data_IF_875484816014
#
_entry.id   IF_875484816014
#
_cell.length_a   1.000
_cell.length_b   1.000
_cell.length_c   1.000
_cell.angle_alpha   90.00
_cell.angle_beta   90.00
_cell.angle_gamma   90.00
#
_symmetry.space_group_name_H-M   'P 1'
#
loop_
_entity.id
_entity.type
_entity.pdbx_description
1 polymer ?
#
# COMPACT_ATOMS: atom_id res chain seq x y z
N UNK A 1 6.95 17.64 6.31
CA UNK A 1 8.38 17.04 6.02
C UNK A 1 8.91 17.21 7.42
N UNK A 2 8.31 18.17 8.68
CA UNK A 2 9.66 18.45 9.77
C UNK A 2 8.94 17.74 10.42
N UNK A 3 7.28 17.17 10.70
CA UNK A 3 6.48 16.58 11.52
C UNK A 3 6.77 14.92 11.37
N UNK A 4 7.16 14.86 10.14
CA UNK A 4 7.25 13.28 9.65
C UNK A 4 9.13 12.83 10.15
N UNK A 5 9.27 13.74 10.58
CA UNK A 5 10.76 12.82 10.70
C UNK A 5 10.62 13.17 12.36
N UNK A 6 10.37 13.61 12.76
CA UNK A 6 10.29 14.21 14.20
C UNK A 6 9.35 12.76 14.92
N UNK A 7 7.85 12.34 14.04
CA UNK A 7 7.24 10.97 14.38
C UNK A 7 8.12 10.22 14.36
N UNK A 8 8.73 9.87 12.94
CA UNK A 8 9.81 8.42 13.15
C UNK A 8 10.80 8.26 13.99
N UNK A 9 11.52 9.79 14.39
CA UNK A 9 12.97 9.86 15.79
C UNK A 9 12.13 9.23 16.74
N UNK A 10 10.22 9.61 17.18
CA UNK A 10 10.08 9.49 18.20
C UNK A 10 9.52 7.74 18.77
N UNK A 11 9.50 7.45 17.08
CA UNK A 11 9.00 6.04 16.76
C UNK A 11 10.08 5.09 17.43
N UNK A 12 11.19 4.92 17.41
CA UNK A 12 12.63 4.73 17.50
C UNK A 12 12.73 4.44 19.25
N UNK A 13 11.81 5.95 19.98
CA UNK A 13 12.44 6.19 21.17
C UNK A 13 10.98 5.00 22.09
N UNK A 14 9.84 5.41 21.47
CA UNK A 14 8.31 4.48 21.80
C UNK A 14 8.26 3.11 21.54
N UNK A 15 8.99 2.54 21.06
CA UNK A 15 8.53 1.11 20.44
C UNK A 15 9.71 -0.03 20.79
N UNK A 16 9.80 -1.28 20.87
CA UNK A 16 11.30 -2.07 20.28
C UNK A 16 11.67 -2.00 18.88
N UNK A 17 12.73 -2.03 18.76
CA UNK A 17 13.71 -1.45 17.55
C UNK A 17 12.81 -2.38 15.93
N UNK A 18 12.60 -3.30 16.26
CA UNK A 18 11.85 -4.41 15.55
C UNK A 18 10.69 -3.36 14.88
N UNK A 19 9.80 -3.19 15.74
CA UNK A 19 8.44 -2.51 15.66
C UNK A 19 8.58 -1.29 15.01
N UNK A 20 9.43 -0.42 15.46
CA UNK A 20 10.17 1.04 15.13
C UNK A 20 9.93 0.38 13.25
N UNK A 21 11.08 0.06 12.99
CA UNK A 21 11.73 -0.32 11.76
C UNK A 21 10.62 -0.26 10.84
N UNK A 22 9.32 -1.30 10.93
CA UNK A 22 8.31 -2.03 10.05
C UNK A 22 7.70 -0.46 9.81
N UNK A 23 7.44 0.01 11.12
CA UNK A 23 6.57 1.48 10.92
C UNK A 23 6.93 2.45 10.13
N UNK A 24 8.46 2.45 10.41
CA UNK A 24 8.96 3.17 9.52
C UNK A 24 9.09 3.16 7.96
N UNK A 25 9.25 1.59 7.85
CA UNK A 25 9.06 1.04 6.66
C UNK A 25 7.64 1.69 5.40
N UNK A 26 6.56 1.36 6.45
CA UNK A 26 5.19 1.57 5.94
C UNK A 26 5.15 2.98 5.78
N UNK A 27 5.58 3.70 6.60
CA UNK A 27 5.69 5.23 6.50
C UNK A 27 6.06 5.75 5.12
N UNK A 28 7.56 5.25 4.93
CA UNK A 28 7.99 5.69 4.08
C UNK A 28 7.49 5.13 2.25
N UNK A 29 7.18 3.54 2.46
CA UNK A 29 6.50 2.81 1.63
C UNK A 29 5.23 3.92 1.25
N UNK A 30 4.48 4.33 2.24
CA UNK A 30 2.82 5.26 1.61
C UNK A 30 3.41 6.63 1.63
N UNK A 31 4.48 6.61 1.82
CA UNK A 31 4.97 8.22 1.26
C UNK A 31 5.67 8.26 -0.41
N UNK A 32 6.44 7.45 -0.46
CA UNK A 32 6.73 7.31 -1.83
C UNK A 32 5.33 6.91 -2.76
N UNK A 33 4.68 6.05 -2.34
CA UNK A 33 3.44 5.99 -3.17
C UNK A 33 2.91 7.68 -3.31
N UNK A 34 3.30 8.39 -4.36
CA UNK A 34 2.62 9.93 -4.03
C UNK A 34 0.81 9.66 -5.25
N UNK A 35 0.67 10.53 -4.33
CA UNK A 35 -0.72 10.80 -4.54
C UNK A 35 -1.08 12.14 -4.95
N UNK A 36 -1.69 12.13 -6.74
CA UNK A 36 -1.60 13.32 -7.83
C UNK A 36 -3.11 14.12 -7.25
N UNK A 37 -3.27 14.67 -6.42
CA UNK A 37 -4.81 15.15 -6.47
C UNK A 37 -5.19 15.76 -7.83
N UNK A 38 -4.55 16.47 -8.71
CA UNK A 38 -4.64 17.43 -10.10
C UNK A 38 -5.08 16.42 -11.11
N UNK A 39 -4.07 14.85 -11.12
CA UNK A 39 -4.49 14.50 -11.96
C UNK A 39 -6.18 13.89 -12.68
N UNK A 40 -6.90 13.91 -11.48
CA UNK A 40 -8.36 13.62 -11.56
C UNK A 40 -9.10 14.50 -12.22
N UNK A 41 -8.37 15.94 -13.03
CA UNK A 41 -9.01 17.09 -12.96
C UNK A 41 -8.91 16.83 -14.47
N UNK A 42 -7.90 16.16 -15.39
CA UNK A 42 -7.81 15.72 -16.31
C UNK A 42 -8.53 14.84 -17.18
N UNK A 43 -9.56 13.90 -16.22
CA UNK A 43 -10.48 13.06 -16.51
C UNK A 43 -11.52 13.57 -16.38
N UNK A 44 -11.64 14.83 -16.01
CA UNK A 44 -13.55 15.86 -16.09
C UNK A 44 -12.97 17.07 -16.95
N UNK A 45 -12.01 17.85 -17.13
CA UNK A 45 -11.90 18.56 -17.85
C UNK A 45 -12.80 18.59 -19.17
N UNK A 46 -13.19 19.75 -19.38
CA UNK A 46 -14.43 19.67 -20.56
C UNK A 46 -13.62 20.12 -22.19
N UNK A 47 -14.42 20.06 -23.09
CA UNK A 47 -13.39 20.01 -24.17
C UNK A 47 -12.78 20.82 -24.88
N UNK A 48 -13.17 22.43 -24.03
CA UNK A 48 -11.91 23.69 -24.02
C UNK A 48 -10.26 23.28 -23.57
N UNK A 49 -10.18 22.45 -23.19
CA UNK A 49 -8.82 21.85 -22.34
C UNK A 49 -8.40 20.85 -22.96
N UNK A 50 -9.41 19.72 -23.25
CA UNK A 50 -8.17 18.43 -23.70
C UNK A 50 -9.54 18.00 -24.81
N UNK A 51 -9.46 18.45 -26.17
CA UNK A 51 -9.88 18.05 -27.15
C UNK A 51 -10.78 16.49 -27.93
N UNK A 52 -11.37 15.97 -27.35
CA UNK A 52 -11.57 14.34 -27.25
C UNK A 52 -11.72 13.55 -26.11
N UNK A 53 -11.05 14.23 -24.99
CA UNK A 53 -11.02 13.92 -23.85
C UNK A 53 -11.96 13.05 -23.00
N UNK A 54 -11.75 11.66 -22.06
CA UNK A 54 -12.79 11.12 -21.37
C UNK A 54 -13.82 11.95 -20.70
N UNK A 55 -14.89 12.71 -21.58
CA UNK A 55 -15.64 13.64 -20.28
C UNK A 55 -16.24 13.03 -18.84
N UNK A 56 -15.65 12.05 -18.15
CA UNK A 56 -16.21 11.13 -17.23
C UNK A 56 -17.29 12.41 -16.28
N UNK A 57 -18.38 11.46 -15.94
CA UNK A 57 -19.37 12.21 -14.88
C UNK A 57 -18.45 11.98 -13.69
N UNK A 58 -19.17 13.09 -12.87
CA UNK A 58 -18.30 12.61 -11.27
C UNK A 58 -19.27 12.10 -10.70
N UNK A 59 -20.34 11.60 -11.34
CA UNK A 59 -21.44 10.56 -10.36
C UNK A 59 -19.95 9.25 -10.94
N UNK A 60 -19.67 8.64 -11.95
CA UNK A 60 -19.06 7.72 -12.78
C UNK A 60 -17.91 7.53 -11.54
N UNK A 61 -16.64 8.83 -10.99
CA UNK A 61 -15.93 8.68 -10.85
C UNK A 61 -16.06 8.15 -9.35
N UNK A 62 -16.72 9.19 -8.60
CA UNK A 62 -16.98 8.83 -7.27
C UNK A 62 -17.51 7.36 -6.52
N UNK A 63 -18.79 7.32 -7.51
CA UNK A 63 -19.88 6.11 -6.93
C UNK A 63 -19.08 5.17 -7.54
N UNK A 64 -18.97 4.75 -8.70
CA UNK A 64 -18.71 3.74 -9.55
C UNK A 64 -17.57 2.90 -9.11
N UNK A 65 -16.45 3.92 -9.73
CA UNK A 65 -15.07 4.20 -9.41
C UNK A 65 -14.72 3.12 -7.89
N UNK A 66 -15.57 3.53 -6.27
CA UNK A 66 -15.61 3.47 -5.02
C UNK A 66 -16.11 2.06 -5.01
N UNK A 67 -17.05 1.97 -5.21
CA UNK A 67 -17.82 0.43 -5.68
C UNK A 67 -16.81 -0.33 -5.86
N UNK A 68 -16.68 -0.43 -7.56
CA UNK A 68 -15.80 -1.59 -8.06
C UNK A 68 -14.26 -1.69 -6.81
N UNK A 69 -13.62 -0.46 -6.99
CA UNK A 69 -12.29 -0.43 -5.93
C UNK A 69 -12.96 -1.52 -4.76
N UNK A 70 -13.91 -1.19 -3.97
CA UNK A 70 -13.93 -1.48 -2.94
C UNK A 70 -14.15 -3.37 -2.88
N UNK A 71 -14.66 -3.60 -3.68
CA UNK A 71 -15.07 -5.23 -4.54
C UNK A 71 -13.47 -5.74 -4.76
N UNK A 72 -12.59 -4.81 -5.29
CA UNK A 72 -11.38 -5.51 -5.88
C UNK A 72 -10.69 -5.24 -4.80
N UNK A 73 -10.95 -4.09 -3.70
CA UNK A 73 -9.72 -4.58 -2.60
C UNK A 73 -10.23 -5.67 -1.38
N UNK A 74 -11.67 -6.31 -1.84
CA UNK A 74 -12.09 -7.93 -1.45
C UNK A 74 -11.22 -8.68 -2.10
N UNK A 75 -11.34 -8.74 -3.19
CA UNK A 75 -10.70 -9.88 -3.83
C UNK A 75 -9.11 -9.52 -3.43
N UNK A 76 -8.42 -8.49 -3.13
CA UNK A 76 -7.29 -8.57 -2.98
C UNK A 76 -6.42 -9.47 -1.47
N UNK A 77 -7.63 -9.42 -0.55
CA UNK A 77 -7.48 -10.01 0.53
C UNK A 77 -7.85 -11.21 0.27
N UNK A 78 -8.44 -11.59 -0.32
CA UNK A 78 -8.80 -13.34 -0.80
C UNK A 78 -7.30 -14.14 -1.57
N UNK A 79 -6.98 -12.99 -2.59
CA UNK A 79 -5.55 -13.46 -2.84
C UNK A 79 -4.33 -13.39 -2.17
N UNK A 80 -4.44 -12.78 -1.37
CA UNK A 80 -3.44 -12.44 -0.27
C UNK A 80 -3.27 -13.52 0.67
N UNK A 81 -4.71 -13.89 1.12
CA UNK A 81 -4.65 -15.13 1.77
C UNK A 81 -4.45 -16.38 1.44
N UNK A 82 -4.26 -16.79 -0.08
CA UNK A 82 -4.40 -18.44 -0.80
C UNK A 82 -2.58 -17.87 -1.85
N UNK A 83 -2.20 -16.88 -1.98
CA UNK A 83 -0.66 -17.30 -2.76
C UNK A 83 0.17 -16.11 -1.62
N UNK A 84 0.20 -15.58 -1.06
CA UNK A 84 1.15 -14.90 -0.08
C UNK A 84 1.40 -15.51 0.91
N UNK A 85 0.31 -16.41 1.80
CA UNK A 85 0.05 -16.89 3.16
C UNK A 85 1.40 -17.66 3.72
N UNK A 86 1.90 -18.34 2.32
CA UNK A 86 3.41 -19.01 2.98
C UNK A 86 4.63 -18.10 2.51
N UNK A 87 4.61 -17.05 2.10
CA UNK A 87 5.94 -16.46 1.86
C UNK A 87 6.67 -16.00 2.91
N UNK A 88 7.73 -14.87 2.28
CA UNK A 88 8.49 -14.68 3.33
C UNK A 88 8.05 -12.76 2.97
N UNK A 89 8.03 -11.80 4.01
CA UNK A 89 7.37 -10.33 4.05
C UNK A 89 8.46 -9.77 3.03
N UNK A 90 9.63 -9.94 2.87
CA UNK A 90 10.38 -9.47 1.70
C UNK A 90 9.91 -9.38 0.70
N UNK A 91 9.82 -11.23 0.04
CA UNK A 91 9.15 -11.53 -1.47
C UNK A 91 8.06 -11.33 -1.17
N UNK A 92 7.17 -10.90 -0.48
CA UNK A 92 5.61 -10.78 -0.75
C UNK A 92 5.94 -8.74 -0.95
N UNK A 93 6.69 -8.08 -0.59
CA UNK A 93 7.40 -6.67 -0.71
C UNK A 93 7.43 -6.09 -1.85
N UNK A 94 8.35 -7.19 -2.31
CA UNK A 94 9.13 -7.08 -3.52
C UNK A 94 8.65 -7.78 -4.60
N UNK A 95 7.59 -8.56 -4.59
CA UNK A 95 6.80 -9.05 -5.55
C UNK A 95 5.68 -8.49 -6.00
N UNK A 96 4.97 -7.81 -4.58
CA UNK A 96 3.87 -6.39 -5.08
C UNK A 96 4.90 -5.20 -5.72
N UNK A 97 5.93 -4.85 -5.39
CA UNK A 97 6.65 -3.63 -6.11
C UNK A 97 6.63 -3.77 -7.36
N UNK A 98 7.63 -5.49 -7.75
CA UNK A 98 7.40 -5.60 -9.22
C UNK A 98 6.32 -5.88 -9.97
N UNK A 99 5.24 -6.84 -9.68
CA UNK A 99 3.51 -6.47 -10.45
C UNK A 99 3.43 -4.52 -10.59
N UNK A 100 3.29 -4.09 -9.14
CA UNK A 100 2.87 -2.58 -9.42
C UNK A 100 3.66 -2.02 -10.44
N UNK A 101 4.84 -2.46 -10.75
CA UNK A 101 5.82 -1.37 -11.80
C UNK A 101 4.54 -1.88 -13.15
N UNK A 102 4.78 -2.57 -13.65
CA UNK A 102 3.84 -2.65 -15.21
C UNK A 102 2.75 -2.32 -15.05
N UNK A 103 1.52 -2.71 -13.99
CA UNK A 103 0.47 -2.06 -14.01
C UNK A 103 0.13 -0.57 -13.82
N UNK A 104 1.07 0.08 -12.96
CA UNK A 104 1.09 1.70 -13.60
C UNK A 104 1.30 2.08 -15.36
N UNK A 105 1.96 1.42 -15.96
CA UNK A 105 2.03 1.77 -17.57
C UNK A 105 0.85 1.80 -17.95
N UNK A 106 -0.38 1.25 -18.17
CA UNK A 106 -1.69 1.29 -18.68
C UNK A 106 -1.80 2.63 -18.39
N UNK A 107 -1.57 3.24 -16.88
CA UNK A 107 -2.38 4.90 -16.57
C UNK A 107 -1.45 5.65 -17.21
N UNK A 108 -0.40 5.52 -17.62
CA UNK A 108 0.71 6.56 -18.45
C UNK A 108 -0.08 6.21 -19.82
N UNK A 109 -0.50 5.36 -20.92
CA UNK A 109 -0.80 4.78 -21.23
C UNK A 109 -2.08 5.58 -22.02
N UNK A 110 -2.93 5.63 -20.64
CA UNK A 110 -4.18 6.81 -20.91
C UNK A 110 -3.85 8.12 -21.08
N UNK A 111 -2.90 8.45 -20.00
CA UNK A 111 -2.62 9.68 -20.50
C UNK A 111 -2.27 10.26 -21.47
N UNK A 112 -1.62 9.39 -22.29
CA UNK A 112 -1.11 9.52 -23.48
C UNK A 112 -2.43 9.80 -24.85
N UNK A 113 -3.20 8.93 -24.26
CA UNK A 113 -4.30 8.62 -25.32
C UNK A 113 -4.35 7.37 -26.40
N UNK A 114 -3.30 6.92 -26.55
CA UNK A 114 -2.92 5.47 -26.67
C UNK A 114 -3.80 4.62 -27.00
N UNK A 115 -4.85 4.30 -26.00
CA UNK A 115 -6.33 3.51 -25.77
C UNK A 115 -7.14 4.00 -26.87
N UNK A 116 -7.14 4.79 -27.45
CA UNK A 116 -8.03 5.31 -28.45
C UNK A 116 -7.38 4.75 -30.27
N UNK A 117 -6.15 4.73 -30.33
CA UNK A 117 -4.98 4.05 -30.96
C UNK A 117 -5.55 2.42 -30.55
N UNK A 118 -5.70 1.77 -29.87
CA UNK A 118 -6.14 0.54 -29.52
C UNK A 118 -7.72 0.22 -29.56
N UNK A 119 -8.41 1.24 -30.16
CA UNK A 119 -9.67 1.33 -30.13
C UNK A 119 -10.78 0.67 -28.70
N UNK A 120 -10.29 1.04 -27.54
CA UNK A 120 -10.94 0.47 -26.42
C UNK A 120 -11.36 1.78 -25.69
N UNK A 121 -12.70 1.18 -25.00
CA UNK A 121 -13.50 2.33 -24.76
C UNK A 121 -12.80 3.24 -23.37
N UNK A 122 -12.81 4.41 -23.29
CA UNK A 122 -11.96 4.92 -22.53
C UNK A 122 -12.02 4.69 -20.68
N UNK A 123 -13.81 4.67 -21.14
CA UNK A 123 -14.34 4.11 -19.41
C UNK A 123 -14.13 2.54 -18.62
N UNK A 124 -14.03 1.73 -20.17
CA UNK A 124 -13.49 0.87 -19.66
C UNK A 124 -12.30 0.09 -19.62
N UNK A 125 -10.80 0.99 -20.28
CA UNK A 125 -9.74 1.10 -19.70
C UNK A 125 -9.45 1.62 -17.98
N UNK A 126 -9.85 2.94 -18.27
CA UNK A 126 -9.87 3.38 -16.75
C UNK A 126 -10.46 2.53 -15.89
N UNK A 127 -11.51 1.93 -15.95
CA UNK A 127 -11.99 0.78 -15.03
C UNK A 127 -11.31 0.00 -14.69
N UNK A 128 -10.45 -0.84 -15.58
CA UNK A 128 -9.66 -2.05 -15.41
C UNK A 128 -8.95 -2.30 -14.72
N UNK A 129 -8.07 -0.62 -15.04
CA UNK A 129 -6.73 -0.18 -14.93
C UNK A 129 -6.32 0.30 -13.47
N UNK A 130 -7.06 1.26 -13.41
CA UNK A 130 -6.94 2.46 -12.04
C UNK A 130 -7.68 2.14 -10.96
N UNK A 131 -8.68 1.65 -11.25
CA UNK A 131 -10.09 1.50 -10.21
C UNK A 131 -10.28 -0.13 -9.78
N UNK A 132 -9.34 -1.05 -10.76
CA UNK A 132 -9.51 -2.69 -10.33
C UNK A 132 -7.81 -2.58 -9.66
N UNK A 133 -7.13 -2.67 -10.46
CA UNK A 133 -5.87 -2.86 -10.06
C UNK A 133 -5.08 -2.35 -9.10
N UNK A 134 -4.56 -1.25 -9.13
CA UNK A 134 -4.34 -0.23 -8.24
C UNK A 134 -4.75 -0.23 -6.91
N UNK A 135 -6.28 -0.57 -6.39
CA UNK A 135 -6.30 -0.94 -5.11
C UNK A 135 -6.33 -2.33 -4.81
N UNK A 136 -6.09 -3.36 -5.40
CA UNK A 136 -6.25 -4.80 -5.29
C UNK A 136 -4.92 -4.77 -4.95
N UNK A 137 -3.75 -4.27 -5.53
CA UNK A 137 -2.04 -4.29 -5.31
C UNK A 137 -2.23 -3.93 -3.77
N UNK A 138 -2.69 -2.55 -3.65
CA UNK A 138 -2.21 -1.50 -2.49
C UNK A 138 -3.47 -2.37 -1.48
N UNK A 139 -4.36 -2.89 -1.30
CA UNK A 139 -4.70 -3.74 -0.24
C UNK A 139 -3.80 -5.20 -0.25
N UNK A 140 -3.28 -6.26 -1.05
CA UNK A 140 -2.15 -6.96 -0.19
C UNK A 140 -0.98 -6.23 0.35
N UNK A 141 -0.42 -5.19 0.03
CA UNK A 141 0.73 -4.98 0.41
C UNK A 141 0.35 -4.26 2.18
N UNK A 142 -0.71 -3.81 2.41
CA UNK A 142 -1.65 -3.38 3.18
C UNK A 142 -1.42 -4.21 4.48
N UNK A 143 -2.15 -5.23 3.94
CA UNK A 143 -2.77 -6.93 4.45
C UNK A 143 -1.25 -7.21 5.09
N UNK A 144 0.05 -7.03 4.19
CA UNK A 144 0.92 -7.77 4.52
C UNK A 144 1.79 -7.02 5.96
N UNK A 145 1.31 -5.49 5.56
CA UNK A 145 2.11 -4.40 6.99
C UNK A 145 1.32 -5.07 8.28
N UNK A 146 0.00 -5.26 8.29
CA UNK A 146 -0.59 -5.32 9.14
C UNK A 146 -0.70 -6.39 9.99
N UNK A 147 -0.55 -8.00 9.13
CA UNK A 147 -0.39 -9.01 9.55
C UNK A 147 1.22 -9.37 10.27
N UNK A 148 2.37 -8.63 9.42
CA UNK A 148 3.78 -8.25 10.26
C UNK A 148 3.18 -7.77 11.39
N UNK A 149 2.88 -6.70 11.81
CA UNK A 149 2.90 -5.39 13.00
C UNK A 149 1.99 -6.63 13.73
N UNK A 150 1.09 -7.57 13.74
CA UNK A 150 0.06 -8.03 14.77
C UNK A 150 0.86 -9.25 15.06
N UNK A 151 1.75 -9.91 14.71
CA UNK A 151 3.02 -10.81 14.79
C UNK A 151 3.98 -10.31 15.90
N UNK A 152 4.36 -9.23 15.68
CA UNK A 152 5.24 -8.37 16.32
C UNK A 152 4.82 -7.68 18.14
N UNK A 153 3.24 -7.46 17.98
CA UNK A 153 2.84 -6.75 19.33
C UNK A 153 3.42 -7.27 19.93
N UNK A 154 3.85 -6.92 21.26
CA UNK A 154 3.61 -7.74 22.56
C UNK A 154 2.47 -7.72 23.05
N UNK A 155 2.39 -8.87 23.85
CA UNK A 155 0.49 -8.97 24.55
C UNK A 155 0.47 -7.91 25.37
N UNK A 156 -0.78 -7.58 25.23
CA UNK A 156 -1.27 -6.57 25.96
C UNK A 156 -1.54 -4.95 25.62
N UNK A 157 -0.27 -4.80 24.75
CA UNK A 157 -0.62 -3.49 23.79
C UNK A 157 -0.74 -3.51 22.35
N UNK A 158 -1.26 -4.43 22.12
CA UNK A 158 -1.92 -4.85 20.30
C UNK A 158 -2.22 -3.33 19.73
N UNK A 159 -3.38 -2.71 20.89
CA UNK A 159 -4.25 -1.47 20.29
C UNK A 159 -3.38 -0.24 20.63
N UNK A 160 -2.20 -0.36 20.86
CA UNK A 160 -1.18 1.17 20.83
C UNK A 160 -0.56 0.88 19.62
N UNK A 161 0.21 -0.14 19.68
CA UNK A 161 0.93 -0.44 17.94
C UNK A 161 -0.39 -0.15 17.13
N UNK A 162 -1.34 -0.83 16.76
CA UNK A 162 -1.89 -0.60 16.07
C UNK A 162 -2.49 0.82 15.84
N UNK A 163 -2.61 1.80 16.74
CA UNK A 163 -3.15 3.15 16.71
C UNK A 163 -2.39 3.77 16.12
N UNK A 164 -0.52 3.53 16.64
CA UNK A 164 0.84 4.01 15.58
C UNK A 164 0.78 4.02 14.84
N UNK A 165 0.57 2.20 14.03
CA UNK A 165 0.45 2.23 12.42
C UNK A 165 -0.29 3.13 11.61
N UNK A 166 -2.11 3.03 11.97
CA UNK A 166 -2.71 4.02 11.90
C UNK A 166 -2.51 5.59 11.90
N UNK A 167 -2.08 6.18 12.59
CA UNK A 167 -1.65 7.28 12.74
C UNK A 167 -0.46 7.58 11.63
N UNK A 168 0.48 6.54 11.58
CA UNK A 168 1.86 6.73 10.22
C UNK A 168 0.89 6.86 9.04
N UNK A 169 -0.02 5.66 8.84
CA UNK A 169 -0.67 5.57 7.42
C UNK A 169 -1.44 6.50 7.03
N UNK A 170 -2.17 7.36 8.09
CA UNK A 170 -3.05 9.09 7.82
C UNK A 170 -1.41 9.80 7.15
N UNK A 171 -0.73 10.03 8.17
CA UNK A 171 0.60 10.71 8.25
C UNK A 171 1.03 10.71 6.63
N UNK A 172 1.62 9.64 6.08
CA UNK A 172 1.83 8.79 4.70
C UNK A 172 0.92 9.69 3.77
N UNK A 173 -0.31 9.68 4.37
CA UNK A 173 -1.58 9.50 3.32
C UNK A 173 -1.09 11.46 2.41
N UNK A 174 -1.09 12.15 3.73
CA UNK A 174 -1.36 13.41 4.17
C UNK A 174 0.14 14.05 3.19
N UNK A 175 1.04 13.44 3.91
CA UNK A 175 2.76 13.55 3.41
C UNK A 175 2.84 13.54 1.51
N UNK A 176 2.12 12.37 0.93
CA UNK A 176 1.79 11.95 -0.14
C UNK A 176 0.99 13.20 -1.30
N UNK A 177 0.23 13.16 -0.67
CA UNK A 177 -0.37 14.20 -1.62
C UNK A 177 0.19 15.64 -1.13
N UNK A 178 0.85 16.15 -0.22
CA UNK A 178 1.31 17.41 -0.01
C UNK A 178 2.57 17.49 -0.69
N UNK A 179 3.36 16.47 -1.08
CA UNK A 179 4.08 16.22 -2.22
C UNK A 179 3.96 16.18 -3.23
N UNK A 180 3.27 15.64 -3.85
CA UNK A 180 2.51 15.65 -5.04
C UNK A 180 1.73 16.79 -5.72
N UNK A 181 1.61 17.86 -4.63
CA UNK A 181 0.86 18.98 -4.88
C UNK A 181 2.14 19.95 -5.11
N UNK A 182 3.22 20.20 -4.66
CA UNK A 182 4.16 20.49 -4.51
C UNK A 182 5.11 20.13 -5.86
N UNK A 183 4.90 18.86 -5.98
CA UNK A 183 5.72 18.29 -7.54
C UNK A 183 4.74 19.41 -8.61
N UNK A 184 3.71 19.15 -8.61
CA UNK A 184 2.64 19.35 -9.97
C UNK A 184 3.14 21.76 -9.73
N UNK A 185 2.79 21.95 -8.61
CA UNK A 185 3.09 23.45 -8.47
C UNK A 185 4.68 23.67 -9.17
N UNK A 186 5.80 22.77 -8.50
CA UNK A 186 7.29 23.63 -8.20
C UNK A 186 8.62 22.86 -9.96
N UNK A 187 7.74 21.62 -9.84
CA UNK A 187 8.61 20.91 -10.48
C UNK A 187 8.39 20.72 -12.02
N UNK A 188 6.83 20.41 -12.35
CA UNK A 188 6.32 20.54 -13.26
C UNK A 188 4.91 20.84 -13.03
N UNK A 189 4.63 22.19 -13.30
CA UNK A 189 3.62 22.78 -13.73
C UNK A 189 2.57 22.57 -14.54
N UNK A 190 1.00 22.24 -13.81
CA UNK A 190 0.15 21.41 -14.59
C UNK A 190 -0.75 22.79 -14.88
N UNK A 191 -0.78 23.41 -16.04
CA UNK A 191 -1.47 24.27 -15.92
C UNK A 191 -3.12 23.84 -16.25
N UNK A 192 -3.93 23.79 -15.80
CA UNK A 192 -5.44 23.34 -15.24
C UNK A 192 -6.50 24.79 -15.87
N UNK A 193 -5.43 25.80 -16.07
CA UNK A 193 -6.54 26.84 -16.95
C UNK A 193 -5.87 27.48 -17.70
N UNK A 194 -6.75 27.95 -19.14
CA UNK A 194 -6.14 27.47 -20.25
C UNK A 194 -5.00 28.82 -20.40
N UNK A 195 -3.99 28.82 -21.71
CA UNK A 195 -3.70 27.54 -21.98
C UNK A 195 -3.50 26.19 -21.13
N UNK A 196 -3.59 24.97 -21.71
CA UNK A 196 -4.20 23.68 -21.00
C UNK A 196 -2.94 23.23 -21.60
N UNK A 197 -1.83 22.56 -20.54
CA UNK A 197 -0.69 21.98 -20.88
C UNK A 197 -0.53 20.43 -19.98
N UNK A 198 -0.97 19.73 -20.13
CA UNK A 198 -0.97 18.58 -19.56
C UNK A 198 0.24 17.40 -20.04
N UNK A 199 1.40 17.70 -20.96
CA UNK A 199 2.41 16.94 -21.36
C UNK A 199 3.30 16.16 -20.51
N UNK A 200 3.29 17.19 -19.53
CA UNK A 200 4.16 17.72 -18.47
C UNK A 200 3.12 16.41 -16.65
N UNK A 201 2.41 16.13 -17.23
CA UNK A 201 2.08 15.25 -16.23
C UNK A 201 2.05 13.81 -17.07
N UNK A 202 2.72 13.26 -17.26
CA UNK A 202 3.06 12.20 -17.66
C UNK A 202 4.53 11.52 -17.31
N UNK A 203 5.27 12.79 -17.37
CA UNK A 203 6.56 13.20 -16.46
C UNK A 203 6.36 12.53 -14.58
N UNK A 204 5.10 13.27 -14.62
CA UNK A 204 5.10 13.21 -12.80
C UNK A 204 4.54 11.81 -12.82
N UNK A 205 3.92 11.18 -13.48
CA UNK A 205 3.49 9.96 -13.01
C UNK A 205 4.74 8.81 -13.70
N UNK A 206 5.53 9.17 -14.66
CA UNK A 206 6.65 8.47 -14.89
C UNK A 206 7.88 8.55 -13.12
N UNK A 207 7.98 9.40 -13.02
CA UNK A 207 8.74 10.04 -12.11
C UNK A 207 7.61 9.25 -10.07
N UNK A 208 6.68 9.82 -9.95
CA UNK A 208 6.10 9.30 -8.94
C UNK A 208 5.35 7.75 -8.47
N UNK A 209 5.48 7.16 -9.92
CA UNK A 209 4.84 5.99 -10.25
C UNK A 209 5.64 4.93 -10.64
N UNK A 210 7.23 5.00 -10.97
CA UNK A 210 8.24 4.44 -11.64
C UNK A 210 9.18 4.28 -10.78
N UNK A 211 9.69 5.59 -10.36
CA UNK A 211 11.31 5.94 -9.81
C UNK A 211 10.58 5.94 -8.16
N UNK A 212 9.62 6.23 -7.86
CA UNK A 212 9.31 5.99 -6.08
C UNK A 212 9.12 4.53 -5.61
N UNK A 213 8.13 4.25 -6.61
CA UNK A 213 8.15 2.29 -5.90
C UNK A 213 9.38 1.86 -5.75
N UNK A 214 10.55 2.60 -6.61
CA UNK A 214 11.82 1.94 -6.71
C UNK A 214 12.57 1.93 -5.78
N UNK A 215 12.90 2.93 -5.01
CA UNK A 215 12.76 3.53 -3.89
C UNK A 215 12.27 2.33 -2.44
N UNK A 216 11.28 1.27 -2.41
CA UNK A 216 11.09 0.47 -2.04
C UNK A 216 11.56 -0.79 -1.63
N UNK A 217 12.36 -0.94 -3.01
CA UNK A 217 13.57 -2.16 -2.75
C UNK A 217 14.36 -1.94 -1.77
N UNK A 218 15.29 -0.99 -1.69
CA UNK A 218 16.31 -0.89 -1.07
C UNK A 218 15.57 -0.89 0.35
N UNK A 219 14.71 -0.36 0.59
CA UNK A 219 14.09 -0.03 2.19
C UNK A 219 13.13 -1.33 2.20
N UNK A 220 13.67 -2.66 1.83
CA UNK A 220 12.86 -3.92 2.23
C UNK A 220 14.20 -4.48 2.39
N UNK A 221 15.40 -4.03 2.68
CA UNK A 221 16.07 -4.73 3.73
C UNK A 221 16.29 -3.90 5.23
N UNK A 222 15.06 -3.23 5.37
CA UNK A 222 14.91 -3.07 6.97
C UNK A 222 13.85 -3.99 7.58
N UNK A 223 13.31 -4.95 6.59
CA UNK A 223 12.50 -5.72 7.28
C UNK A 223 12.55 -6.70 7.31
N UNK A 224 13.06 -7.76 8.75
CA UNK A 224 12.79 -8.94 9.25
C UNK A 224 12.78 -10.00 8.09
N UNK A 225 13.73 -10.97 7.97
CA UNK A 225 13.54 -11.79 6.32
C UNK A 225 12.97 -12.74 7.20
N UNK A 226 11.50 -12.53 7.44
CA UNK A 226 10.64 -13.91 8.43
C UNK A 226 9.61 -14.39 6.76
N UNK A 227 8.89 -15.66 7.51
CA UNK A 227 7.47 -16.14 6.88
C UNK A 227 6.48 -15.38 7.87
N UNK A 228 5.59 -15.22 7.04
CA UNK A 228 4.29 -15.13 7.21
C UNK A 228 3.53 -16.26 8.24
N UNK A 229 4.13 -17.26 7.80
CA UNK A 229 3.62 -18.10 9.46
C UNK A 229 4.56 -18.63 10.30
N UNK A 230 5.64 -17.86 10.81
CA UNK A 230 6.90 -17.84 11.34
C UNK A 230 6.30 -17.53 12.90
N UNK A 231 6.32 -18.10 14.08
CA UNK A 231 6.39 -17.40 15.30
C UNK A 231 7.47 -16.65 15.99
N UNK A 232 7.13 -15.10 15.60
CA UNK A 232 8.25 -13.77 15.75
C UNK A 232 8.14 -13.43 17.02
N UNK A 233 9.28 -13.91 17.52
CA UNK A 233 9.55 -12.51 18.68
C UNK A 233 9.53 -11.09 18.73
N UNK A 234 9.42 -10.60 19.64
CA UNK A 234 9.40 -9.09 20.17
C UNK A 234 10.80 -8.42 19.42
N UNK A 235 11.92 -9.60 19.56
CA UNK A 235 13.36 -8.89 18.85
C UNK A 235 13.34 -9.09 16.92
N UNK A 236 12.11 -9.80 16.50
CA UNK A 236 12.20 -10.04 15.07
C UNK A 236 12.98 -11.51 14.95
N UNK A 237 13.26 -12.38 15.75
CA UNK A 237 13.77 -13.17 15.54
C UNK A 237 12.52 -14.77 15.62
N UNK A 238 12.48 -15.82 14.62
CA UNK A 238 11.77 -17.27 14.49
C UNK A 238 11.98 -17.30 15.82
N UNK A 239 10.89 -17.96 16.37
CA UNK A 239 11.12 -19.02 17.33
C UNK A 239 10.43 -20.21 17.02
N UNK A 240 11.47 -21.11 16.99
CA UNK A 240 11.21 -22.41 16.33
C UNK A 240 10.33 -23.14 17.54
N UNK A 241 9.32 -23.39 17.20
CA UNK A 241 8.65 -24.48 18.34
C UNK A 241 9.28 -26.00 18.43
N UNK A 242 10.42 -25.44 19.61
CA UNK A 242 10.30 -26.76 20.09
C UNK A 242 9.44 -27.85 20.15
N UNK A 243 9.22 -28.92 19.74
CA UNK A 243 8.32 -29.96 19.91
C UNK A 243 7.59 -29.58 21.48
N UNK A 244 6.50 -28.64 21.82
CA UNK A 244 5.86 -29.02 23.26
C UNK A 244 5.68 -30.57 23.81
N UNK A 245 6.74 -31.11 24.04
CA UNK A 245 6.38 -31.82 25.29
C UNK A 245 5.23 -32.12 25.45
N UNK A 246 3.96 -33.05 25.30
CA UNK A 246 2.56 -33.10 25.89
C UNK A 246 2.78 -32.91 27.01
N UNK A 247 2.33 -31.58 27.82
CA UNK A 247 1.84 -31.81 29.29
C UNK A 247 1.29 -33.60 29.66
N UNK A 248 2.19 -34.21 30.37
CA UNK A 248 1.97 -35.31 30.93
C UNK A 248 0.95 -35.33 31.74
N UNK A 249 -0.39 -35.62 31.26
CA UNK A 249 -1.90 -35.64 32.19
C UNK A 249 -1.47 -36.22 33.25
N UNK A 250 -1.55 -35.70 35.00
CA UNK A 250 -1.40 -35.74 36.14
C UNK A 250 -2.36 -37.10 35.79
N UNK A 251 -1.60 -38.35 36.90
CA UNK A 251 -2.47 -39.55 36.87
C UNK A 251 -3.66 -39.46 37.80
N UNK A 252 -4.30 -39.10 37.39
CA UNK A 252 -6.05 -39.24 38.22
C UNK A 252 -5.50 -40.43 38.98
N UNK A 253 -6.07 -39.43 40.58
CA UNK A 253 -5.79 -41.04 41.58
C UNK A 253 -7.18 -41.38 41.68
N UNK A 254 -7.83 -42.26 40.96
CA UNK A 254 -8.72 -43.19 41.30
C UNK A 254 -8.74 -43.69 42.50
N UNK A 255 -9.80 -43.04 43.33
CA UNK A 255 -10.23 -42.81 44.76
C UNK A 255 -11.55 -44.26 44.60
N UNK A 256 -10.88 -45.73 44.58
CA UNK A 256 -12.02 -46.48 44.64
C UNK A 256 -11.38 -47.99 45.23
N UNK A 257 -11.20 -48.30 46.46
CA UNK A 257 -11.61 -49.38 46.99
C UNK A 257 -11.70 -48.83 48.50
N UNK A 258 -12.86 -48.92 49.39
CA UNK A 258 -13.65 -50.00 49.43
C UNK A 258 -13.03 -51.25 49.91
N UNK A 259 -12.12 -51.34 51.44
CA UNK A 259 -12.43 -52.44 52.19
C UNK A 259 -12.46 -51.75 53.68
#
# INVERSE_FOLDING_TARGET
MVVSVVCSVMSFWALPRTIAKVNVFNYFSGVVCISFPGISKFYIAGPDCVPGGPHFSLTFLYVVCTIISTVSSLIGIVVFKYFFSKSNYRVITISTTLVLLPFVLPEIAMLQRWNIKIGIPDHAFYIGTSTVISPLIGMISWMATVILLSRLCPRGSESTVYAILAGFSNLSSTTSTSIGAILMEYVWPIKSKPPCDFSNAVWLVIIGSILAPLLIIPLTLLLPNVRVCDDIDIDGNVVSKEPHEEPRARPVKDSNKSQ
#
